data_IF_356838227850
#
_entry.id   IF_356838227850
#
_cell.length_a   1.000
_cell.length_b   1.000
_cell.length_c   1.000
_cell.angle_alpha   90.00
_cell.angle_beta   90.00
_cell.angle_gamma   90.00
#
_symmetry.space_group_name_H-M   'P 1'
#
loop_
_entity.id
_entity.type
_entity.pdbx_description
1 polymer ?
#
# COMPACT_ATOMS: atom_id res chain seq x y z
N UNK A 1 17.06 -0.64 -0.65
CA UNK A 1 16.12 -1.35 -1.82
C UNK A 1 15.14 -2.01 -1.53
N UNK A 2 14.03 -1.19 -2.68
CA UNK A 2 12.64 -0.88 -2.43
C UNK A 2 11.95 -2.39 -2.69
N UNK A 3 12.80 -3.09 -3.93
CA UNK A 3 12.15 -4.55 -3.87
C UNK A 3 12.50 -5.46 -2.98
N UNK A 4 13.36 -5.44 -2.08
CA UNK A 4 13.72 -5.83 -0.72
C UNK A 4 12.54 -6.00 -0.05
N UNK A 5 12.30 -4.68 0.37
CA UNK A 5 11.31 -4.05 1.44
C UNK A 5 9.46 -4.55 0.88
N UNK A 6 9.82 -4.63 -0.16
CA UNK A 6 8.26 -5.33 -0.81
C UNK A 6 8.21 -6.73 -0.43
N UNK A 7 9.21 -7.37 -0.78
CA UNK A 7 9.07 -8.58 -0.35
C UNK A 7 9.02 -9.25 1.01
N UNK A 8 9.89 -8.00 1.88
CA UNK A 8 9.59 -8.43 3.27
C UNK A 8 8.62 -8.09 3.91
N UNK A 9 7.53 -7.02 3.16
CA UNK A 9 6.56 -6.54 3.00
C UNK A 9 5.22 -7.52 3.17
N UNK A 10 5.53 -8.60 2.08
CA UNK A 10 4.41 -9.29 1.96
C UNK A 10 5.03 -10.75 2.97
N UNK A 11 6.36 -11.03 3.23
CA UNK A 11 6.56 -12.12 4.17
C UNK A 11 5.96 -11.72 5.57
N UNK A 12 6.03 -10.11 6.17
CA UNK A 12 4.98 -9.86 7.12
C UNK A 12 3.46 -10.66 7.17
N UNK A 13 2.94 -9.72 5.84
CA UNK A 13 1.72 -10.11 6.01
C UNK A 13 1.67 -11.45 5.62
N UNK A 14 2.25 -12.52 5.22
CA UNK A 14 1.45 -13.71 5.32
C UNK A 14 1.77 -14.29 6.89
N UNK A 15 2.67 -13.42 7.59
CA UNK A 15 2.75 -14.51 8.68
C UNK A 15 2.18 -13.43 9.85
N UNK A 16 1.20 -12.44 9.32
CA UNK A 16 0.19 -12.32 10.06
C UNK A 16 0.51 -11.14 10.76
N UNK A 17 1.53 -10.66 10.74
CA UNK A 17 3.00 -9.35 11.50
C UNK A 17 2.19 -7.75 10.58
N UNK A 18 1.02 -7.66 10.58
CA UNK A 18 0.04 -6.84 10.08
C UNK A 18 1.29 -4.82 10.28
N UNK A 19 1.21 -4.51 11.09
CA UNK A 19 1.77 -3.42 11.26
C UNK A 19 3.28 -3.02 10.98
N UNK A 20 4.16 -4.45 10.29
CA UNK A 20 5.56 -3.93 10.49
C UNK A 20 5.38 -4.36 8.85
N UNK A 21 4.38 -5.20 8.00
CA UNK A 21 3.82 -5.26 6.75
C UNK A 21 3.52 -4.24 6.48
N UNK A 22 2.65 -2.99 6.58
CA UNK A 22 2.57 -1.94 6.31
C UNK A 22 3.82 -1.00 6.62
N UNK A 23 4.62 -1.11 7.68
CA UNK A 23 5.45 -0.05 7.64
C UNK A 23 6.82 -0.32 6.35
N UNK A 24 6.83 -1.93 6.10
CA UNK A 24 7.71 -2.01 5.23
C UNK A 24 7.57 -1.91 3.45
N UNK A 25 5.85 -1.57 3.61
CA UNK A 25 5.44 -1.76 2.24
C UNK A 25 5.13 -0.41 1.93
N UNK A 26 4.85 0.67 3.12
CA UNK A 26 5.08 2.32 2.91
C UNK A 26 6.67 2.55 2.89
N UNK A 27 7.74 2.08 3.02
CA UNK A 27 9.16 1.99 2.79
C UNK A 27 9.13 1.66 1.53
N UNK A 28 8.80 0.70 1.20
CA UNK A 28 8.66 0.33 -0.60
C UNK A 28 8.60 0.99 -0.92
N UNK A 29 6.99 1.81 -1.28
CA UNK A 29 6.50 2.53 -2.33
C UNK A 29 7.28 3.79 -2.37
N UNK A 30 7.81 4.55 -1.16
CA UNK A 30 8.50 5.23 -0.89
C UNK A 30 10.08 5.50 -1.60
N UNK A 31 10.48 4.21 -2.01
CA UNK A 31 11.86 4.47 -2.05
C UNK A 31 11.42 3.37 -3.91
N UNK A 32 10.70 3.04 -4.00
CA UNK A 32 10.26 2.81 -5.55
C UNK A 32 8.59 2.71 -6.32
N UNK A 33 8.30 4.11 -6.64
CA UNK A 33 6.85 4.35 -6.35
C UNK A 33 6.21 3.70 -7.59
N UNK A 34 7.18 3.66 -8.60
CA UNK A 34 6.38 2.94 -9.64
C UNK A 34 5.91 1.29 -9.47
N UNK A 35 6.69 0.41 -8.34
CA UNK A 35 6.44 -0.53 -8.07
C UNK A 35 5.05 -0.82 -7.77
N UNK A 36 4.02 -1.09 -9.00
CA UNK A 36 2.29 -1.08 -8.49
C UNK A 36 2.26 -2.19 -7.82
N UNK A 37 2.81 -3.24 -7.77
CA UNK A 37 2.52 -4.25 -6.85
C UNK A 37 2.35 -4.13 -5.19
N UNK A 38 3.47 -3.69 -4.69
CA UNK A 38 3.59 -2.76 -3.49
C UNK A 38 2.35 -1.96 -2.83
N UNK A 39 1.66 -0.91 -4.18
CA UNK A 39 0.88 -0.08 -3.86
C UNK A 39 -0.26 -1.01 -3.37
N UNK A 40 -0.56 -2.29 -4.45
CA UNK A 40 -1.68 -3.36 -4.38
C UNK A 40 -1.92 -3.71 -2.86
N UNK A 41 -0.53 -4.38 -2.80
CA UNK A 41 -0.40 -5.31 -1.51
C UNK A 41 -1.02 -4.16 -0.01
N UNK A 42 -0.40 -2.76 -0.39
CA UNK A 42 -0.86 -2.22 0.76
C UNK A 42 -2.22 -1.42 0.95
N UNK A 43 -3.05 -1.26 -0.59
CA UNK A 43 -4.63 -1.16 -0.27
C UNK A 43 -5.36 -2.46 0.12
N UNK A 44 -4.92 -3.33 0.32
CA UNK A 44 -5.26 -4.69 0.72
C UNK A 44 -5.35 -4.81 2.20
N UNK A 45 -4.07 -4.21 2.59
CA UNK A 45 -3.94 -3.72 4.11
C UNK A 45 -4.78 -3.04 4.90
N UNK A 46 -4.79 -1.67 4.39
CA UNK A 46 -5.78 -0.80 5.05
C UNK A 46 -6.91 -0.65 4.58
N UNK A 47 -7.55 -1.27 3.62
CA UNK A 47 -8.94 -1.56 3.69
C UNK A 47 -9.91 -2.41 4.79
N UNK A 48 -8.97 -3.52 5.34
CA UNK A 48 -8.71 -4.25 6.40
C UNK A 48 -8.77 -3.89 7.71
N UNK A 49 -7.50 -3.07 7.30
CA UNK A 49 -7.30 -2.93 8.90
C UNK A 49 -6.97 -0.87 9.48
N UNK A 50 -6.59 -0.15 8.41
CA UNK A 50 -5.59 0.74 8.26
C UNK A 50 -6.65 1.61 7.87
N UNK A 51 -7.16 3.09 8.51
CA UNK A 51 -7.43 3.80 7.45
C UNK A 51 -6.40 4.69 6.17
N UNK A 52 -6.81 5.21 5.52
CA UNK A 52 -6.17 5.21 4.30
C UNK A 52 -5.36 6.72 4.87
N UNK A 53 -5.90 7.76 5.53
CA UNK A 53 -5.54 8.23 5.63
C UNK A 53 -4.56 8.75 6.67
N UNK A 54 -4.23 7.19 7.72
CA UNK A 54 -3.39 7.22 8.29
C UNK A 54 -1.66 6.83 7.36
N UNK A 55 -1.82 6.79 6.05
CA UNK A 55 -0.73 6.14 5.30
C UNK A 55 0.29 7.41 5.15
N UNK A 56 1.70 7.16 5.71
CA UNK A 56 2.51 8.26 5.07
C UNK A 56 2.55 7.22 3.81
N UNK A 57 2.55 8.08 2.55
CA UNK A 57 2.76 7.94 1.27
C UNK A 57 3.71 8.80 0.40
N UNK A 58 4.57 8.55 -0.68
CA UNK A 58 5.23 9.94 -1.07
C UNK A 58 3.91 10.52 -2.38
N UNK A 59 4.55 11.72 -2.25
CA UNK A 59 3.95 12.73 -3.23
C UNK A 59 4.68 12.18 -4.57
N UNK A 60 3.72 11.47 -5.46
CA UNK A 60 4.11 10.45 -6.46
C UNK A 60 2.85 10.41 -7.61
N UNK A 61 3.10 9.97 -8.84
CA UNK A 61 1.60 10.46 -9.89
C UNK A 61 1.03 9.15 -9.46
N UNK A 62 1.76 7.84 -9.17
CA UNK A 62 1.35 6.53 -8.66
C UNK A 62 0.22 6.74 -7.79
N UNK A 63 0.08 7.88 -6.77
CA UNK A 63 -0.70 7.97 -6.01
C UNK A 63 -2.24 7.92 -6.45
N UNK A 64 -2.55 8.67 -7.14
CA UNK A 64 -3.67 8.86 -8.12
C UNK A 64 -4.28 7.10 -8.72
N UNK A 65 -3.66 6.56 -9.08
CA UNK A 65 -3.92 5.24 -9.41
C UNK A 65 -4.23 4.24 -7.69
N UNK A 66 -3.27 4.70 -6.86
CA UNK A 66 -3.61 4.21 -5.63
C UNK A 66 -4.74 4.26 -4.98
N UNK A 67 -5.40 5.78 -4.70
CA UNK A 67 -6.46 6.37 -4.05
C UNK A 67 -7.50 5.53 -5.37
N UNK A 68 -7.79 5.73 -6.74
CA UNK A 68 -8.76 5.35 -7.39
C UNK A 68 -8.99 3.91 -7.04
N UNK A 69 -7.50 2.94 -6.98
CA UNK A 69 -8.05 1.65 -6.64
C UNK A 69 -8.66 1.11 -5.82
N UNK A 70 -7.94 1.90 -4.18
CA UNK A 70 -8.42 1.66 -3.35
C UNK A 70 -10.02 2.28 -3.33
N UNK A 71 -10.52 3.02 -3.86
CA UNK A 71 -11.73 3.67 -3.58
C UNK A 71 -12.69 2.11 -4.55
N UNK A 72 -12.57 1.81 -5.30
CA UNK A 72 -13.27 1.02 -6.13
C UNK A 72 -13.38 -0.64 -5.66
N UNK A 73 -12.41 -0.65 -4.85
CA UNK A 73 -12.41 -1.97 -3.35
C UNK A 73 -13.21 -1.12 -2.28
N UNK A 74 -13.13 -0.59 -2.03
CA UNK A 74 -14.31 -0.03 -0.79
C UNK A 74 -15.78 0.17 -1.40
N UNK A 75 -15.93 0.12 -2.88
CA UNK A 75 -17.15 0.18 -3.52
C UNK A 75 -17.47 1.57 -3.36
N UNK A 76 -16.63 2.51 -3.17
CA UNK A 76 -17.02 4.00 -2.94
C UNK A 76 -16.51 4.63 -4.62
N UNK A 77 -16.60 4.09 -5.40
CA UNK A 77 -16.83 4.32 -6.97
C UNK A 77 -16.92 5.64 -7.28
N UNK A 78 -18.27 6.09 -6.89
CA UNK A 78 -18.16 7.29 -7.49
C UNK A 78 -17.50 8.49 -6.32
N UNK A 79 -16.80 8.66 -5.79
CA UNK A 79 -15.55 9.09 -5.43
C UNK A 79 -14.10 9.24 -5.99
N UNK A 80 -13.99 7.78 -6.75
CA UNK A 80 -12.92 7.84 -7.54
C UNK A 80 -12.37 8.53 -8.94
#
# INVERSE_FOLDING_TARGET
DGYLLYLEGVVLKKLDLRSQAVTALQASVAAVPILWAAWVELAGLANEYEALDSLQLPQHWMMNFFVAHAFVELKLSDQA
#
